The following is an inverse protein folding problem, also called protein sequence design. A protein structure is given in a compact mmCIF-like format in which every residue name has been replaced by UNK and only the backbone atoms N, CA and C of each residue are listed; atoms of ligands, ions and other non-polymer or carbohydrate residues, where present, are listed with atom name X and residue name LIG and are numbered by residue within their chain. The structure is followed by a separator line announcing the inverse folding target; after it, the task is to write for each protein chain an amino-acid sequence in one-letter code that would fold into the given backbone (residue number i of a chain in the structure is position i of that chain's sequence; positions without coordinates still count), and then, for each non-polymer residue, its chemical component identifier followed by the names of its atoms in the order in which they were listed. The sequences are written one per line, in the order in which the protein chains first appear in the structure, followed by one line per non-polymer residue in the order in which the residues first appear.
data_IF_843493575952
#
_entry.id   IF_843493575952
#
_cell.length_a   1.000
_cell.length_b   1.000
_cell.length_c   1.000
_cell.angle_alpha   90.00
_cell.angle_beta   90.00
_cell.angle_gamma   90.00
#
_symmetry.space_group_name_H-M   'P 1'
#
loop_
_entity.id
_entity.type
_entity.pdbx_description
1 polymer ?
#
# COMPACT_ATOMS: atom_id res chain seq x y z
N UNK A 1 -1.30 -22.68 -10.69
CA UNK A 1 -0.21 -23.07 -9.11
C UNK A 1 -1.58 -23.26 -8.51
N UNK A 2 -1.12 -24.84 -7.58
CA UNK A 2 -1.93 -24.75 -6.69
C UNK A 2 -2.75 -24.94 -5.37
N UNK A 3 -1.63 -23.98 -5.08
CA UNK A 3 -1.59 -22.85 -3.57
C UNK A 3 -1.10 -21.94 -3.83
N UNK A 4 -1.22 -20.54 -3.49
CA UNK A 4 -0.70 -19.34 -3.52
C UNK A 4 -1.00 -18.37 -2.70
N UNK A 5 0.10 -17.69 -2.21
CA UNK A 5 -0.40 -16.86 -1.27
C UNK A 5 0.01 -15.41 -1.21
N UNK A 6 1.25 -15.07 -2.21
CA UNK A 6 1.86 -14.14 -2.40
C UNK A 6 1.23 -13.95 -4.00
N UNK A 7 1.80 -12.61 -4.56
CA UNK A 7 1.65 -12.01 -5.71
C UNK A 7 2.38 -10.55 -6.08
N UNK A 8 2.64 -10.39 -7.32
CA UNK A 8 3.10 -9.30 -7.69
C UNK A 8 2.08 -8.20 -8.10
N UNK A 9 2.07 -6.86 -7.27
CA UNK A 9 0.68 -6.17 -7.74
C UNK A 9 1.44 -4.52 -7.55
N UNK A 10 0.84 -3.94 -8.37
CA UNK A 10 1.01 -2.81 -8.91
C UNK A 10 0.29 -1.95 -8.70
N UNK A 11 0.42 -0.74 -8.22
CA UNK A 11 -0.24 0.91 -7.68
C UNK A 11 -0.30 1.59 -9.02
N UNK A 12 -0.96 1.92 -10.18
CA UNK A 12 -0.89 2.54 -11.28
C UNK A 12 -0.44 3.89 -11.28
N UNK A 13 -1.30 4.73 -9.74
CA UNK A 13 -1.20 6.26 -10.18
C UNK A 13 0.25 6.41 -9.63
N UNK A 14 1.24 5.53 -8.77
CA UNK A 14 2.00 5.93 -8.23
C UNK A 14 3.39 4.96 -9.19
N UNK A 15 2.77 4.28 -10.33
CA UNK A 15 3.72 3.49 -10.98
C UNK A 15 4.54 2.35 -9.81
N UNK A 16 4.56 1.91 -8.71
CA UNK A 16 4.93 1.33 -7.83
C UNK A 16 4.26 -0.06 -7.88
N UNK A 17 5.41 -1.26 -8.15
CA UNK A 17 5.13 -3.00 -7.94
C UNK A 17 5.86 -3.21 -7.04
N UNK A 18 5.17 -3.94 -6.31
CA UNK A 18 5.27 -4.74 -5.21
C UNK A 18 4.98 -6.27 -4.88
N UNK A 19 5.85 -6.87 -4.68
CA UNK A 19 5.37 -8.50 -3.94
C UNK A 19 4.04 -8.01 -2.44
N UNK A 20 3.30 -8.82 -3.06
CA UNK A 20 2.83 -8.64 -1.06
C UNK A 20 2.13 -10.11 -1.10
N UNK A 21 1.46 -10.13 -0.03
CA UNK A 21 0.67 -11.42 0.40
C UNK A 21 -1.15 -11.26 0.11
N UNK A 22 -1.47 -12.22 -0.54
CA UNK A 22 -3.00 -12.13 -0.86
C UNK A 22 -4.02 -12.57 0.27
N UNK A 23 -4.57 -11.94 0.92
CA UNK A 23 -5.21 -11.64 2.25
C UNK A 23 -6.48 -12.31 2.28
N UNK A 24 -7.07 -11.99 0.86
CA UNK A 24 -8.64 -12.78 0.74
C UNK A 24 -9.30 -12.52 -0.84
N UNK A 25 -10.10 -13.10 -0.85
CA UNK A 25 -11.07 -13.12 -2.40
C UNK A 25 -12.05 -12.71 -1.99
N UNK A 26 -12.91 -11.61 -2.48
CA UNK A 26 -13.68 -10.99 -2.08
C UNK A 26 -15.07 -10.69 -3.14
N UNK A 27 -14.59 -10.92 -4.26
CA UNK A 27 -15.63 -10.74 -4.94
C UNK A 27 -14.90 -11.16 -6.85
N UNK A 28 -15.96 -12.13 -7.52
CA UNK A 28 -15.62 -12.83 -8.66
C UNK A 28 -16.80 -12.57 -9.10
N UNK A 29 -16.75 -11.79 -10.52
CA UNK A 29 -17.49 -11.70 -11.97
C UNK A 29 -18.44 -13.04 -12.24
N UNK A 30 -17.57 -14.12 -12.21
CA UNK A 30 -18.61 -15.51 -12.89
C UNK A 30 -18.93 -16.52 -11.96
N UNK A 31 -18.67 -16.38 -10.76
CA UNK A 31 -19.28 -17.55 -9.60
C UNK A 31 -18.95 -17.09 -8.35
N UNK A 32 -19.78 -16.85 -7.59
CA UNK A 32 -19.77 -16.82 -5.97
C UNK A 32 -19.74 -17.83 -5.05
N UNK A 33 -19.63 -19.29 -5.92
CA UNK A 33 -18.82 -20.30 -5.09
C UNK A 33 -17.46 -19.70 -4.94
N UNK A 34 -16.82 -19.00 -6.23
CA UNK A 34 -15.32 -19.17 -5.88
C UNK A 34 -14.76 -18.05 -5.34
N UNK A 35 -15.74 -17.44 -4.39
CA UNK A 35 -15.61 -16.06 -3.21
C UNK A 35 -15.59 -17.37 -2.40
N UNK A 36 -16.57 -18.12 -2.53
CA UNK A 36 -16.53 -18.78 -0.60
C UNK A 36 -15.61 -19.21 -0.29
N UNK A 37 -15.00 -20.21 -1.59
CA UNK A 37 -14.02 -21.30 -1.35
C UNK A 37 -12.35 -20.93 -1.64
N UNK A 38 -12.58 -19.19 -1.47
CA UNK A 38 -11.25 -18.81 -1.87
C UNK A 38 -10.01 -18.84 -2.92
N UNK A 39 -11.12 -19.18 -4.48
CA UNK A 39 -10.68 -19.50 -5.47
C UNK A 39 -10.01 -18.83 -6.27
N UNK A 40 -8.63 -18.44 -5.90
CA UNK A 40 -8.07 -17.49 -7.24
C UNK A 40 -7.87 -17.87 -8.46
N UNK A 41 -8.69 -16.90 -9.59
CA UNK A 41 -8.87 -17.01 -11.06
C UNK A 41 -8.64 -15.63 -11.41
N UNK A 42 -8.06 -15.77 -12.56
CA UNK A 42 -7.28 -14.06 -13.23
C UNK A 42 -9.09 -13.18 -13.46
N UNK A 43 -8.90 -12.00 -12.80
CA UNK A 43 -9.69 -10.89 -12.58
C UNK A 43 -11.10 -11.14 -11.40
N UNK A 44 -10.15 -11.64 -10.35
CA UNK A 44 -10.88 -11.95 -9.21
C UNK A 44 -10.41 -10.98 -8.08
N UNK A 45 -11.20 -10.12 -7.64
CA UNK A 45 -11.18 -8.96 -6.79
C UNK A 45 -10.67 -9.51 -5.20
N UNK A 46 -9.42 -9.36 -4.75
CA UNK A 46 -8.39 -9.83 -3.94
C UNK A 46 -8.35 -8.75 -2.82
N UNK A 47 -8.47 -8.89 -1.68
CA UNK A 47 -7.30 -8.13 -0.63
C UNK A 47 -6.02 -8.61 -0.71
N UNK A 48 -5.25 -7.62 -0.53
CA UNK A 48 -3.74 -7.81 -0.34
C UNK A 48 -3.31 -7.16 0.66
N UNK A 49 -2.30 -7.33 1.38
CA UNK A 49 -1.61 -6.46 2.33
C UNK A 49 -1.05 -5.37 1.64
N UNK A 50 -1.02 -4.04 2.48
CA UNK A 50 -0.94 -2.90 2.12
C UNK A 50 0.71 -2.04 2.46
N UNK A 51 0.87 -2.93 3.79
CA UNK A 51 2.26 -3.06 4.11
C UNK A 51 3.15 -2.36 3.24
N UNK A 52 3.93 -3.04 2.28
CA UNK A 52 4.80 -3.10 1.36
C UNK A 52 4.87 -1.86 0.37
N UNK A 53 3.27 -0.94 0.40
CA UNK A 53 2.92 -0.01 -0.23
C UNK A 53 3.30 1.42 0.36
N UNK A 54 2.89 1.13 1.72
CA UNK A 54 2.72 2.26 2.89
C UNK A 54 4.61 2.42 3.00
N UNK A 55 4.80 1.56 3.49
CA UNK A 55 6.50 1.62 3.40
C UNK A 55 7.44 2.44 2.55
N UNK A 56 6.92 2.19 0.53
CA UNK A 56 7.12 2.67 -0.09
C UNK A 56 7.00 4.44 -0.37
N UNK A 57 5.03 4.85 0.11
CA UNK A 57 5.14 5.89 -0.29
C UNK A 57 5.77 6.89 1.07
N UNK A 58 6.28 6.53 1.81
CA UNK A 58 6.42 7.11 3.82
C UNK A 58 8.37 7.06 3.35
N UNK A 59 8.44 6.31 2.23
CA UNK A 59 10.05 6.81 1.96
C UNK A 59 10.31 7.17 0.85
N UNK A 60 8.85 7.31 -0.01
CA UNK A 60 9.27 8.28 -1.36
C UNK A 60 8.63 9.74 -1.13
N UNK A 61 7.87 9.54 -0.07
CA UNK A 61 7.20 11.36 0.09
C UNK A 61 7.20 11.91 1.59
N UNK A 62 8.21 10.98 2.62
CA UNK A 62 8.63 11.15 3.79
C UNK A 62 7.09 11.55 4.41
N UNK A 63 6.24 11.39 4.20
CA UNK A 63 4.69 11.32 5.15
C UNK A 63 4.04 9.94 5.27
N UNK A 64 3.35 10.16 6.47
CA UNK A 64 2.72 9.24 7.21
C UNK A 64 1.39 8.74 6.37
N UNK A 65 1.27 7.47 5.86
CA UNK A 65 -0.24 7.64 5.02
C UNK A 65 -1.28 6.33 6.00
N UNK A 66 -1.95 6.22 5.89
CA UNK A 66 -3.31 5.33 6.53
C UNK A 66 -2.61 5.18 7.98
N UNK A 67 -2.37 5.78 8.94
CA UNK A 67 -2.65 5.82 10.69
C UNK A 67 -3.82 6.00 11.32
N UNK A 68 -3.96 5.65 12.43
CA UNK A 68 -5.30 5.73 12.86
C UNK A 68 -5.10 7.18 13.70
N UNK A 69 -5.58 8.19 13.84
CA UNK A 69 -5.28 9.27 14.43
C UNK A 69 -4.80 9.26 15.90
N UNK A 70 -3.77 9.38 15.96
CA UNK A 70 -3.54 9.19 17.98
C UNK A 70 -2.48 8.16 17.77
N UNK A 71 -2.29 7.22 16.72
CA UNK A 71 -1.29 6.13 16.91
C UNK A 71 0.11 6.76 16.88
N UNK A 72 1.39 6.38 17.48
CA UNK A 72 2.73 6.33 17.49
C UNK A 72 2.96 5.55 16.66
N UNK A 73 4.28 6.74 15.41
CA UNK A 73 4.73 5.96 14.37
C UNK A 73 5.66 5.16 15.44
N UNK A 74 6.11 3.97 15.05
CA UNK A 74 7.36 2.81 15.27
C UNK A 74 8.59 3.60 15.35
N UNK A 75 9.02 3.36 16.19
CA UNK A 75 10.84 4.16 16.10
C UNK A 75 11.42 3.45 14.42
N UNK A 76 11.09 3.19 13.90
CA UNK A 76 11.75 2.41 12.32
C UNK A 76 11.21 3.13 11.26
N UNK A 77 9.85 4.07 11.77
CA UNK A 77 8.58 4.42 10.77
C UNK A 77 9.40 6.28 11.07
N UNK A 78 9.43 6.51 12.13
CA UNK A 78 9.92 7.47 12.51
C UNK A 78 11.01 7.90 12.04
N UNK A 79 12.24 7.29 12.24
CA UNK A 79 13.86 7.37 11.60
C UNK A 79 13.19 7.52 10.01
N UNK A 80 12.16 7.35 8.87
CA UNK A 80 12.41 7.23 7.95
C UNK A 80 11.77 8.64 7.46
N UNK A 81 10.75 8.19 7.94
CA UNK A 81 9.94 10.10 7.89
C UNK A 81 10.96 11.60 8.40
N UNK A 82 11.19 11.37 9.31
CA UNK A 82 12.19 12.39 10.08
C UNK A 82 14.00 12.52 10.03
N UNK A 83 14.06 11.45 8.90
CA UNK A 83 15.76 11.44 9.07
C UNK A 83 16.54 12.71 8.62
N UNK A 84 16.86 13.07 9.28
CA UNK A 84 17.56 14.52 8.68
C UNK A 84 18.37 14.39 7.46
N UNK A 85 18.03 15.49 6.53
CA UNK A 85 18.45 15.74 5.33
C UNK A 85 19.48 16.68 5.13
N UNK A 86 20.57 16.82 3.90
CA UNK A 86 21.01 18.15 3.59
C UNK A 86 20.18 18.91 2.51
N UNK A 87 19.85 20.15 2.59
CA UNK A 87 19.37 21.17 2.10
C UNK A 87 18.86 20.73 0.80
N UNK A 88 19.84 20.28 -0.22
CA UNK A 88 19.09 19.80 -1.61
C UNK A 88 18.23 18.68 -2.05
N UNK A 89 18.17 17.77 -1.02
CA UNK A 89 17.69 16.72 -0.71
C UNK A 89 15.99 16.74 0.06
N UNK A 90 16.25 17.94 1.01
CA UNK A 90 15.05 18.24 1.48
C UNK A 90 14.12 19.40 0.62
N UNK A 91 14.73 19.95 -0.07
CA UNK A 91 14.03 20.65 -1.36
C UNK A 91 13.33 20.16 -2.53
N UNK A 92 13.78 18.65 -2.82
CA UNK A 92 13.47 17.41 -3.20
C UNK A 92 11.96 16.76 -3.02
N UNK A 93 12.22 16.56 -1.87
CA UNK A 93 11.32 15.61 -1.06
C UNK A 93 10.02 16.77 -0.71
N UNK A 94 10.31 17.99 -0.50
CA UNK A 94 8.87 19.75 -0.36
C UNK A 94 8.31 18.99 -1.85
N UNK A 95 9.15 19.32 -2.70
CA UNK A 95 8.75 19.11 -4.49
C UNK A 95 7.52 17.90 -4.57
N UNK A 96 8.40 17.04 -4.38
CA UNK A 96 7.51 15.79 -4.44
C UNK A 96 6.13 15.48 -3.29
N UNK A 97 6.03 16.22 -1.81
CA UNK A 97 5.33 15.93 -1.42
C UNK A 97 3.56 16.55 -1.73
N UNK A 98 4.05 18.17 -3.17
CA UNK A 98 2.83 18.40 -3.14
C UNK A 98 1.97 17.79 -4.10
N UNK A 99 2.61 16.41 -4.72
CA UNK A 99 1.75 14.80 -5.13
C UNK A 99 1.37 14.20 -4.61
N UNK A 100 1.85 14.39 -3.46
CA UNK A 100 1.39 13.22 -2.57
C UNK A 100 -0.11 12.89 -2.16
N UNK A 101 -0.97 13.40 -2.56
CA UNK A 101 -2.49 13.46 -2.40
C UNK A 101 -2.70 12.26 -2.47
N UNK A 102 -3.06 11.69 -1.85
CA UNK A 102 -3.96 9.91 -1.97
C UNK A 102 -5.52 9.78 -2.10
N UNK A 103 -6.07 9.35 -2.51
CA UNK A 103 -7.72 9.45 -3.10
C UNK A 103 -8.30 9.24 -1.80
N UNK A 104 -9.49 9.40 -1.03
CA UNK A 104 -10.32 9.25 0.48
C UNK A 104 -10.68 7.68 0.33
N UNK A 105 -10.97 7.29 -0.65
CA UNK A 105 -11.53 5.55 -0.62
C UNK A 105 -10.32 4.78 -0.63
N UNK A 106 -8.75 5.09 -1.21
CA UNK A 106 -7.81 4.55 -1.10
C UNK A 106 -6.90 4.73 0.26
N UNK A 107 -7.40 5.73 1.11
CA UNK A 107 -6.76 5.83 2.28
C UNK A 107 -7.07 5.02 3.09
N UNK A 108 -8.12 4.83 3.31
CA UNK A 108 -9.51 4.01 3.82
C UNK A 108 -8.88 2.95 3.82
N UNK A 109 -8.32 2.01 2.58
CA UNK A 109 -7.73 0.99 2.49
C UNK A 109 -6.56 1.07 3.64
N UNK A 110 -5.49 1.78 3.37
CA UNK A 110 -4.54 1.68 4.08
C UNK A 110 -4.41 1.74 5.85
N UNK A 111 -5.85 1.78 6.32
CA UNK A 111 -6.72 1.88 8.20
C UNK A 111 -6.62 0.48 8.41
N UNK A 112 -6.73 -0.44 7.22
CA UNK A 112 -7.56 -1.30 7.69
C UNK A 112 -6.41 -3.18 7.74
#
# INVERSE_FOLDING_TARGET
ALRLDTGNFSWGSECSTRKTRIIDVVYNASNNELVRTKTLVKNAIVVVDATPFRQWYESHYTLPLGRKKGAKLTEAEEAIINKKRSQKTARKYLARQRLAKVEGALEEQFHT
#
